data_IF_747607404851
#
_entry.id   IF_747607404851
#
_cell.length_a   1.000
_cell.length_b   1.000
_cell.length_c   1.000
_cell.angle_alpha   90.00
_cell.angle_beta   90.00
_cell.angle_gamma   90.00
#
_symmetry.space_group_name_H-M   'P 1'
#
loop_
_entity.id
_entity.type
_entity.pdbx_description
1 polymer ?
#
# COMPACT_ATOMS: atom_id res chain seq x y z
N UNK A 1 -7.76 36.73 12.52
CA UNK A 1 -8.04 36.76 10.55
C UNK A 1 -8.74 35.76 10.77
N UNK A 2 -10.18 35.60 9.15
CA UNK A 2 -11.17 34.92 9.46
C UNK A 2 -10.42 33.99 8.34
N UNK A 3 -10.81 32.44 8.09
CA UNK A 3 -10.81 31.50 7.00
C UNK A 3 -10.47 31.77 6.39
N UNK A 4 -10.86 32.96 5.05
CA UNK A 4 -10.78 33.25 4.05
C UNK A 4 -9.61 33.76 3.70
N UNK A 5 -9.11 34.78 4.59
CA UNK A 5 -8.24 35.97 4.78
C UNK A 5 -6.93 34.84 4.82
N UNK A 6 -6.93 33.43 5.88
CA UNK A 6 -5.89 32.70 6.16
C UNK A 6 -5.80 32.09 4.98
N UNK A 7 -6.11 31.46 4.20
CA UNK A 7 -6.16 30.94 2.67
C UNK A 7 -5.50 31.52 1.90
N UNK A 8 -6.13 32.49 1.73
CA UNK A 8 -5.90 33.71 0.56
C UNK A 8 -4.21 34.27 1.08
N UNK A 9 -3.91 34.55 2.77
CA UNK A 9 -2.60 34.87 2.59
C UNK A 9 -1.58 33.08 2.62
N UNK A 10 -1.99 31.93 2.92
CA UNK A 10 -1.23 30.76 2.93
C UNK A 10 -0.92 30.78 1.00
N UNK A 11 -1.96 31.09 0.42
CA UNK A 11 -1.42 31.01 -1.32
C UNK A 11 -0.88 31.92 -1.67
N UNK A 12 -0.57 33.14 -1.05
CA UNK A 12 0.41 34.19 -1.82
C UNK A 12 1.96 33.89 -1.31
N UNK A 13 1.60 33.68 -0.16
CA UNK A 13 2.73 33.27 0.92
C UNK A 13 3.86 32.54 -0.18
N UNK A 14 2.76 31.08 -0.07
CA UNK A 14 3.41 30.16 -0.98
C UNK A 14 4.15 30.57 -2.16
N UNK A 15 3.14 30.78 -3.01
CA UNK A 15 3.82 31.41 -4.41
C UNK A 15 4.81 32.35 -4.36
N UNK A 16 4.86 33.27 -3.29
CA UNK A 16 5.97 34.29 -3.48
C UNK A 16 7.17 33.60 -2.95
N UNK A 17 7.09 32.56 -2.12
CA UNK A 17 8.39 31.86 -1.93
C UNK A 17 8.85 30.90 -2.83
N UNK A 18 7.80 29.75 -3.99
CA UNK A 18 7.93 29.34 -5.16
C UNK A 18 9.15 30.64 -5.59
N UNK A 19 8.32 30.81 -5.70
CA UNK A 19 8.77 32.21 -7.02
C UNK A 19 10.54 32.57 -6.70
N UNK A 20 10.97 33.07 -5.21
CA UNK A 20 11.87 33.37 -4.77
C UNK A 20 13.15 32.27 -5.07
N UNK A 21 12.37 31.04 -4.71
CA UNK A 21 13.73 29.48 -4.95
C UNK A 21 13.43 29.34 -6.36
N UNK A 22 12.71 29.36 -7.52
CA UNK A 22 12.76 28.71 -8.43
C UNK A 22 13.86 28.83 -8.94
N UNK A 23 14.91 30.01 -9.84
CA UNK A 23 16.14 30.15 -10.05
C UNK A 23 16.94 29.26 -9.43
N UNK A 24 16.91 28.88 -8.38
CA UNK A 24 17.63 28.13 -8.27
C UNK A 24 17.78 26.87 -8.61
N UNK A 25 16.54 26.23 -8.97
CA UNK A 25 16.25 25.19 -9.30
C UNK A 25 16.79 25.18 -11.42
N UNK A 26 16.05 26.68 -11.55
CA UNK A 26 16.42 26.53 -13.64
C UNK A 26 18.00 26.83 -13.78
N UNK A 27 18.71 26.95 -12.55
CA UNK A 27 20.24 27.34 -13.30
C UNK A 27 21.01 26.09 -12.93
N UNK A 28 20.29 24.81 -12.58
CA UNK A 28 21.84 23.29 -12.56
C UNK A 28 22.54 23.57 -13.80
N UNK A 29 22.52 23.71 -15.00
CA UNK A 29 23.96 23.58 -15.75
C UNK A 29 24.88 24.59 -15.51
N UNK A 30 25.44 25.30 -14.08
CA UNK A 30 26.03 26.05 -13.82
C UNK A 30 27.08 26.09 -12.84
N UNK A 31 27.15 24.81 -12.24
CA UNK A 31 27.91 23.71 -10.92
C UNK A 31 27.49 24.96 -9.52
N UNK A 32 26.25 25.13 -10.06
CA UNK A 32 25.97 25.88 -8.26
C UNK A 32 25.66 24.58 -7.30
N UNK A 33 25.91 25.04 -5.68
CA UNK A 33 25.95 23.99 -4.89
C UNK A 33 24.42 23.73 -4.91
N UNK A 34 24.52 22.32 -4.44
CA UNK A 34 23.16 21.24 -3.98
C UNK A 34 21.41 21.98 -2.67
N UNK A 35 21.76 23.34 -2.72
CA UNK A 35 21.12 23.89 -1.76
C UNK A 35 19.82 24.03 -2.06
N UNK A 36 19.54 23.95 -3.36
CA UNK A 36 18.46 24.43 -4.25
C UNK A 36 17.01 23.57 -3.03
N UNK A 37 16.94 22.38 -2.71
CA UNK A 37 16.08 21.92 -1.57
C UNK A 37 16.27 21.88 -0.18
N UNK A 38 17.67 22.62 0.36
CA UNK A 38 17.68 23.14 1.39
C UNK A 38 16.94 24.11 1.31
N UNK A 39 16.92 25.32 0.71
CA UNK A 39 16.47 26.74 0.36
C UNK A 39 14.96 26.59 0.76
N UNK A 40 14.58 25.58 -0.17
CA UNK A 40 13.31 25.76 -0.16
C UNK A 40 12.26 24.60 0.98
N UNK A 41 12.97 23.90 1.80
CA UNK A 41 12.47 23.53 2.77
C UNK A 41 12.98 24.70 3.86
N UNK A 42 13.41 25.25 4.22
CA UNK A 42 13.82 26.59 4.76
C UNK A 42 12.13 27.58 4.37
N UNK A 43 11.91 28.33 3.37
CA UNK A 43 10.70 28.50 3.38
C UNK A 43 9.66 27.95 3.86
N UNK A 44 9.49 26.67 3.13
CA UNK A 44 8.35 25.96 3.69
C UNK A 44 7.88 25.90 5.65
N UNK A 45 8.85 25.66 5.93
CA UNK A 45 9.28 26.21 7.68
C UNK A 45 8.80 27.15 7.83
N UNK A 46 9.26 28.10 7.21
CA UNK A 46 8.36 29.71 7.34
C UNK A 46 6.84 29.62 6.94
N UNK A 47 6.51 29.32 6.17
CA UNK A 47 5.30 29.08 6.09
C UNK A 47 4.45 28.55 6.59
N UNK A 48 4.54 27.12 7.20
CA UNK A 48 4.12 26.35 8.15
C UNK A 48 4.13 26.97 9.48
N UNK A 49 4.89 27.77 10.01
CA UNK A 49 4.75 28.43 11.22
C UNK A 49 4.21 29.22 11.16
N UNK A 50 3.70 30.19 9.66
CA UNK A 50 2.94 31.49 9.48
C UNK A 50 1.35 30.93 9.47
N UNK A 51 1.27 30.16 9.08
CA UNK A 51 -0.06 29.40 8.80
C UNK A 51 -0.62 28.20 9.29
N UNK A 52 -0.09 27.08 9.79
CA UNK A 52 -0.15 26.24 10.30
C UNK A 52 -0.64 25.70 11.48
N UNK A 53 -1.45 24.82 11.93
CA UNK A 53 -1.46 23.89 13.49
C UNK A 53 -0.69 22.32 13.19
N UNK A 54 -1.00 21.87 12.36
CA UNK A 54 -0.36 20.80 11.94
C UNK A 54 0.78 20.27 12.03
N UNK A 55 1.40 19.11 11.95
CA UNK A 55 2.88 18.82 11.75
C UNK A 55 3.21 19.23 10.45
N UNK A 56 4.45 19.21 10.15
CA UNK A 56 5.42 20.02 9.45
C UNK A 56 4.99 19.30 7.92
N UNK A 57 4.91 19.99 7.31
CA UNK A 57 4.83 19.32 5.37
C UNK A 57 5.68 18.64 5.00
N UNK A 58 6.44 17.55 5.46
CA UNK A 58 7.09 16.89 4.52
C UNK A 58 7.07 16.52 3.27
N UNK A 59 5.74 15.82 3.06
CA UNK A 59 5.37 15.75 1.53
C UNK A 59 5.77 16.71 0.20
N UNK A 60 5.43 18.24 0.66
CA UNK A 60 6.00 19.19 -0.33
C UNK A 60 7.99 19.39 0.08
N UNK A 61 8.35 18.92 0.55
CA UNK A 61 9.54 19.68 1.23
C UNK A 61 10.90 18.87 0.31
N UNK A 62 10.26 17.78 -0.62
CA UNK A 62 10.97 16.62 -1.45
C UNK A 62 10.76 17.08 -2.33
N UNK A 63 9.52 17.81 -3.14
CA UNK A 63 8.91 17.86 -4.02
C UNK A 63 9.28 18.77 -4.97
N UNK A 64 9.50 19.70 -5.86
CA UNK A 64 9.99 21.23 -6.23
C UNK A 64 9.67 21.31 -7.73
N UNK A 65 7.99 21.95 -8.36
CA UNK A 65 7.56 21.95 -9.70
C UNK A 65 8.07 23.44 -10.25
N UNK A 66 7.65 23.17 -11.81
CA UNK A 66 8.27 24.47 -12.65
C UNK A 66 6.94 25.69 -12.37
N UNK A 67 5.56 25.04 -11.44
CA UNK A 67 4.59 26.30 -11.48
C UNK A 67 4.33 25.89 -9.81
N UNK A 68 4.31 26.95 -8.97
CA UNK A 68 3.74 26.44 -7.91
C UNK A 68 2.48 25.60 -7.38
N UNK A 69 2.40 24.56 -6.52
CA UNK A 69 1.01 24.13 -6.02
C UNK A 69 0.21 24.37 -5.64
N UNK A 70 0.37 25.80 -4.80
CA UNK A 70 -0.81 26.41 -4.42
C UNK A 70 -0.42 28.21 -4.94
N UNK A 71 -1.53 28.95 -5.42
CA UNK A 71 -1.41 30.43 -5.89
C UNK A 71 -2.80 30.91 -6.19
N UNK A 72 -2.63 32.17 -5.92
CA UNK A 72 -4.01 32.77 -6.25
C UNK A 72 -4.15 32.99 -7.55
N UNK A 73 -3.47 32.97 -8.59
CA UNK A 73 -3.69 32.98 -9.96
C UNK A 73 -4.13 31.45 -10.64
N UNK A 74 -4.17 30.16 -9.76
CA UNK A 74 -4.68 28.54 -10.18
C UNK A 74 -5.21 28.33 -9.34
N UNK A 75 -5.46 29.05 -8.11
CA UNK A 75 -6.37 28.42 -7.06
C UNK A 75 -7.64 29.46 -6.54
N UNK A 76 -8.88 28.80 -6.83
CA UNK A 76 -10.04 29.61 -6.50
C UNK A 76 -10.70 29.06 -5.36
N UNK A 77 -11.06 29.91 -3.86
CA UNK A 77 -11.88 29.57 -3.02
C UNK A 77 -13.43 29.18 -3.47
N UNK A 78 -14.20 28.44 -3.77
CA UNK A 78 -15.60 28.15 -3.67
C UNK A 78 -16.00 28.16 -3.17
N UNK A 79 -15.84 27.65 -1.61
CA UNK A 79 -16.59 27.53 -0.83
C UNK A 79 -15.99 27.54 0.88
N UNK A 80 -16.22 28.48 1.95
CA UNK A 80 -15.88 28.21 3.13
C UNK A 80 -16.86 27.72 4.08
N UNK A 81 -16.92 26.53 5.08
CA UNK A 81 -18.11 26.45 6.04
C UNK A 81 -17.41 26.73 7.03
N UNK A 82 -18.51 27.28 7.97
CA UNK A 82 -17.83 27.35 9.42
C UNK A 82 -18.28 27.05 10.85
N UNK A 83 -17.52 25.67 11.34
CA UNK A 83 -18.29 24.58 12.33
C UNK A 83 -17.94 25.35 13.48
N UNK A 84 -18.01 25.87 14.33
CA UNK A 84 -17.70 26.37 15.28
C UNK A 84 -16.28 27.08 15.62
N UNK A 85 -15.31 26.16 16.32
CA UNK A 85 -13.69 26.37 16.32
C UNK A 85 -13.24 25.75 15.11
N UNK A 86 -14.19 24.82 13.92
CA UNK A 86 -13.17 24.10 12.66
C UNK A 86 -13.88 25.31 11.45
N UNK A 87 -13.12 25.35 10.13
CA UNK A 87 -13.86 25.50 9.24
C UNK A 87 -13.21 24.30 8.19
N UNK A 88 -13.72 24.51 7.41
CA UNK A 88 -13.51 23.78 5.94
C UNK A 88 -13.45 24.39 4.74
N UNK A 89 -12.98 24.69 4.02
CA UNK A 89 -12.86 25.00 2.72
C UNK A 89 -12.67 24.35 1.62
N UNK A 90 -13.15 24.55 0.45
CA UNK A 90 -13.50 23.75 -1.26
C UNK A 90 -12.63 24.76 -1.83
N UNK A 91 -11.36 24.56 -2.06
CA UNK A 91 -11.02 25.51 -3.56
C UNK A 91 -10.88 24.43 -5.37
N UNK A 92 -10.72 25.18 -5.63
CA UNK A 92 -10.92 24.59 -7.60
C UNK A 92 -9.56 24.70 -7.64
N UNK A 93 -9.22 23.89 -8.41
CA UNK A 93 -7.47 24.11 -9.34
C UNK A 93 -8.00 24.24 -10.52
N UNK A 94 -7.16 25.13 -11.25
CA UNK A 94 -7.07 25.31 -12.78
C UNK A 94 -6.91 24.06 -13.54
N UNK A 95 -7.17 23.42 -14.49
CA UNK A 95 -7.44 22.32 -14.88
C UNK A 95 -6.01 22.31 -15.68
N UNK A 96 -5.18 23.41 -16.00
CA UNK A 96 -3.78 23.47 -16.28
C UNK A 96 -2.75 23.44 -15.54
N UNK A 97 -3.05 23.71 -14.35
CA UNK A 97 -1.79 23.54 -13.38
C UNK A 97 -2.16 22.33 -12.29
N UNK A 98 -0.44 22.19 -12.16
CA UNK A 98 -0.15 20.71 -11.87
C UNK A 98 -1.13 19.96 -10.37
N UNK A 99 -1.31 19.09 -10.40
CA UNK A 99 -2.03 18.40 -9.68
C UNK A 99 -3.57 18.16 -9.55
N UNK A 100 -4.06 17.57 -8.11
CA UNK A 100 -5.91 17.35 -8.76
C UNK A 100 -6.33 18.40 -8.53
N UNK A 101 -7.72 18.64 -8.83
CA UNK A 101 -8.63 19.96 -9.43
C UNK A 101 -9.06 20.25 -7.90
N UNK A 102 -9.56 19.44 -7.03
CA UNK A 102 -10.08 19.91 -5.88
C UNK A 102 -9.09 19.71 -4.83
N UNK A 103 -9.28 20.80 -3.83
CA UNK A 103 -8.15 20.81 -2.66
C UNK A 103 -9.54 21.25 -1.53
N UNK A 104 -9.30 20.20 -0.50
CA UNK A 104 -10.13 20.41 0.35
C UNK A 104 -8.77 21.57 1.67
N UNK A 105 -9.37 22.11 2.25
CA UNK A 105 -8.68 22.74 3.60
C UNK A 105 -9.22 22.50 4.59
N UNK A 106 -8.76 22.15 5.76
CA UNK A 106 -9.56 22.20 7.49
C UNK A 106 -8.58 23.08 8.13
N UNK A 107 -9.06 24.03 8.97
CA UNK A 107 -9.03 24.87 9.82
C UNK A 107 -9.88 25.19 11.10
N UNK A 108 -7.96 24.81 12.23
CA UNK A 108 -9.05 25.10 13.30
C UNK A 108 -8.65 26.28 14.10
N UNK A 109 -9.63 26.97 14.85
CA UNK A 109 -9.18 28.02 15.80
C UNK A 109 -8.35 27.65 16.76
N UNK A 110 -7.25 28.52 16.76
CA UNK A 110 -5.82 28.45 17.34
C UNK A 110 -6.25 29.84 18.83
N UNK A 111 -6.63 29.97 19.72
CA UNK A 111 -7.07 31.56 20.13
C UNK A 111 -7.57 32.06 19.51
N UNK A 112 -6.77 33.24 19.11
CA UNK A 112 -7.81 34.51 18.43
C UNK A 112 -7.10 34.08 16.81
N UNK A 113 -6.79 33.13 16.29
CA UNK A 113 -6.34 33.08 15.36
C UNK A 113 -6.81 31.79 14.26
N UNK A 114 -7.01 31.88 12.96
CA UNK A 114 -7.42 30.77 12.17
C UNK A 114 -6.15 29.65 11.92
N UNK A 115 -5.65 28.34 11.74
CA UNK A 115 -4.47 27.68 11.26
C UNK A 115 -4.85 26.56 10.41
N UNK A 116 -4.65 26.32 9.48
CA UNK A 116 -4.83 25.08 8.19
C UNK A 116 -4.23 24.15 9.03
N UNK A 117 -4.94 23.00 9.48
CA UNK A 117 -4.73 21.73 10.00
C UNK A 117 -4.27 21.19 8.64
N UNK A 118 -5.35 20.36 7.77
CA UNK A 118 -5.05 19.75 6.85
C UNK A 118 -5.33 20.51 5.45
N UNK A 119 -4.70 20.09 4.36
CA UNK A 119 -4.60 20.46 3.23
C UNK A 119 -4.72 18.61 2.71
N UNK A 120 -6.29 18.59 1.58
CA UNK A 120 -5.87 17.26 0.88
C UNK A 120 -6.06 17.69 -0.36
N UNK A 121 -5.90 17.18 -1.79
CA UNK A 121 -5.90 16.82 -3.02
C UNK A 121 -6.80 15.82 -3.51
N UNK A 122 -7.72 16.25 -4.19
CA UNK A 122 -8.89 15.03 -4.90
C UNK A 122 -9.02 15.50 -6.05
N UNK A 123 -8.87 13.99 -6.68
CA UNK A 123 -8.96 14.02 -8.33
C UNK A 123 -10.95 13.77 -8.74
N UNK A 124 -11.61 13.18 -7.67
CA UNK A 124 -12.88 13.70 -7.92
C UNK A 124 -13.65 13.92 -6.62
N UNK A 125 -14.88 13.78 -6.53
CA UNK A 125 -15.84 14.79 -5.19
C UNK A 125 -14.93 13.80 -4.17
N UNK A 126 -14.80 14.42 -3.16
CA UNK A 126 -14.58 14.07 -2.23
C UNK A 126 -15.27 13.09 -0.82
N UNK A 127 -16.49 13.48 -1.18
CA UNK A 127 -17.70 12.70 -0.89
C UNK A 127 -18.11 11.37 -1.48
N UNK A 128 -17.73 11.19 -2.55
CA UNK A 128 -18.24 10.09 -3.46
C UNK A 128 -17.24 8.55 -2.83
N UNK A 129 -17.48 7.49 -3.12
CA UNK A 129 -17.12 6.37 -3.23
C UNK A 129 -15.47 6.41 -3.98
N UNK A 130 -14.94 5.00 -3.52
CA UNK A 130 -13.48 5.07 -4.56
C UNK A 130 -14.34 4.12 -5.50
N UNK A 131 -15.40 3.61 -5.21
CA UNK A 131 -15.50 2.81 -6.44
C UNK A 131 -17.26 3.01 -6.49
N UNK A 132 -17.87 2.95 -7.55
CA UNK A 132 -19.10 3.77 -7.81
C UNK A 132 -20.20 1.90 -7.24
N UNK A 133 -20.80 1.95 -6.77
CA UNK A 133 -21.65 1.12 -6.30
C UNK A 133 -22.07 -0.35 -7.26
N UNK A 134 -22.70 0.32 -8.54
CA UNK A 134 -23.15 -0.63 -9.25
C UNK A 134 -21.81 -1.75 -9.92
N UNK A 135 -20.90 -1.08 -10.04
CA UNK A 135 -19.26 -1.33 -10.60
C UNK A 135 -19.21 -2.63 -9.49
N UNK A 136 -19.03 -2.07 -8.51
CA UNK A 136 -18.56 -3.02 -6.78
C UNK A 136 -19.63 -4.47 -6.97
N UNK A 137 -20.72 -4.17 -7.43
CA UNK A 137 -21.62 -5.24 -7.42
C UNK A 137 -21.60 -6.05 -8.61
N UNK A 138 -21.47 -5.22 -9.20
CA UNK A 138 -20.96 -6.32 -10.91
C UNK A 138 -19.61 -6.99 -10.43
N UNK A 139 -18.26 -6.73 -10.05
CA UNK A 139 -17.73 -7.56 -9.38
C UNK A 139 -17.96 -8.52 -8.56
N UNK A 140 -18.69 -8.36 -7.65
CA UNK A 140 -19.05 -9.37 -6.69
C UNK A 140 -20.43 -10.47 -7.67
N UNK A 141 -20.83 -10.16 -8.52
CA UNK A 141 -21.94 -10.87 -9.44
C UNK A 141 -20.73 -11.46 -10.27
N UNK A 142 -19.62 -10.86 -10.58
CA UNK A 142 -18.09 -11.98 -11.63
C UNK A 142 -17.90 -12.80 -10.93
N UNK A 143 -17.17 -12.35 -9.20
CA UNK A 143 -16.27 -13.30 -8.62
C UNK A 143 -17.29 -14.59 -8.44
N UNK A 144 -19.08 -14.03 -8.21
CA UNK A 144 -19.69 -15.10 -7.68
C UNK A 144 -19.91 -16.16 -9.07
N UNK A 145 -19.36 -16.00 -10.14
CA UNK A 145 -19.51 -17.28 -11.60
C UNK A 145 -18.35 -17.43 -11.39
N UNK A 146 -16.79 -17.30 -10.65
CA UNK A 146 -15.66 -17.88 -10.77
C UNK A 146 -15.97 -18.96 -10.29
N UNK A 147 -14.99 -19.99 -11.13
CA UNK A 147 -14.81 -21.29 -9.59
C UNK A 147 -13.54 -20.93 -9.72
N UNK A 148 -13.54 -20.37 -7.72
CA UNK A 148 -12.37 -19.91 -7.66
C UNK A 148 -11.33 -21.16 -7.20
N UNK A 149 -11.87 -22.54 -7.47
CA UNK A 149 -11.31 -23.74 -6.92
C UNK A 149 -10.80 -24.72 -8.61
N UNK A 150 -11.20 -24.49 -9.82
CA UNK A 150 -10.94 -24.69 -11.06
C UNK A 150 -9.66 -24.76 -11.75
N UNK A 151 -9.67 -23.68 -11.72
CA UNK A 151 -8.30 -22.45 -12.63
C UNK A 151 -6.87 -22.57 -11.85
N UNK A 152 -7.13 -22.65 -10.54
CA UNK A 152 -5.82 -23.17 -9.87
C UNK A 152 -4.85 -24.71 -9.94
N UNK A 153 -3.83 -24.49 -10.52
CA UNK A 153 -2.92 -26.15 -10.90
C UNK A 153 -2.91 -26.62 -9.47
N UNK A 154 -2.85 -28.07 -9.22
CA UNK A 154 -2.62 -28.59 -7.77
C UNK A 154 -1.75 -28.69 -7.21
N UNK A 155 -0.54 -28.28 -7.78
CA UNK A 155 0.82 -28.60 -7.78
C UNK A 155 0.86 -27.89 -6.44
N UNK A 156 1.67 -28.62 -5.75
CA UNK A 156 2.26 -28.51 -4.08
C UNK A 156 2.49 -27.16 -3.73
N UNK A 157 1.81 -26.31 -3.38
CA UNK A 157 2.19 -24.62 -3.34
C UNK A 157 2.56 -24.42 -2.43
N UNK A 158 3.26 -23.74 -1.55
CA UNK A 158 4.27 -23.82 -0.07
C UNK A 158 3.30 -23.75 0.66
N UNK A 159 2.94 -23.76 1.53
CA UNK A 159 2.14 -23.46 2.83
C UNK A 159 2.45 -22.16 3.25
N UNK A 160 1.88 -20.98 2.99
CA UNK A 160 2.85 -19.56 3.60
C UNK A 160 2.20 -19.32 4.71
N UNK A 161 1.59 -20.16 5.75
CA UNK A 161 1.16 -19.95 6.78
C UNK A 161 2.42 -20.63 7.68
N UNK A 162 3.20 -21.92 7.34
CA UNK A 162 4.06 -22.74 8.03
C UNK A 162 4.96 -22.01 8.71
N UNK A 163 5.75 -20.61 8.24
CA UNK A 163 6.31 -19.55 8.80
C UNK A 163 5.36 -18.82 10.07
N UNK A 164 4.27 -18.70 10.07
CA UNK A 164 3.88 -18.22 10.88
C UNK A 164 3.80 -19.23 12.83
N UNK A 165 4.09 -20.45 12.06
CA UNK A 165 4.21 -21.30 13.52
C UNK A 165 5.42 -21.60 13.99
N UNK A 166 6.81 -21.06 13.29
CA UNK A 166 7.79 -21.19 13.47
C UNK A 166 8.38 -19.86 14.14
N UNK A 167 9.62 -20.14 14.74
CA UNK A 167 10.55 -19.24 15.67
C UNK A 167 11.69 -18.89 14.38
N UNK A 168 12.14 -19.51 13.57
CA UNK A 168 13.04 -19.34 12.41
C UNK A 168 12.56 -19.95 10.99
N UNK A 169 12.87 -18.99 9.77
CA UNK A 169 12.67 -19.10 8.46
C UNK A 169 13.53 -18.98 7.78
N UNK A 170 13.77 -19.72 6.61
CA UNK A 170 14.78 -19.60 5.79
C UNK A 170 14.18 -18.57 4.46
N UNK A 171 15.37 -17.59 4.22
CA UNK A 171 15.27 -16.29 3.28
C UNK A 171 14.74 -17.35 1.74
N UNK A 172 13.63 -16.30 1.56
CA UNK A 172 13.00 -16.87 0.18
C UNK A 172 14.17 -15.82 -1.00
N UNK A 173 14.57 -16.70 -1.94
CA UNK A 173 15.64 -16.22 -3.10
C UNK A 173 14.26 -16.48 -4.69
N UNK A 174 14.43 -15.24 -5.06
CA UNK A 174 13.84 -14.77 -6.43
C UNK A 174 13.89 -16.44 -7.58
N UNK A 175 13.59 -16.56 -7.99
CA UNK A 175 13.96 -17.42 -9.21
C UNK A 175 14.88 -16.57 -10.35
N UNK A 176 14.55 -15.18 -10.39
CA UNK A 176 15.20 -14.42 -11.46
C UNK A 176 16.54 -14.09 -10.81
N UNK A 177 16.74 -13.95 -9.36
CA UNK A 177 18.05 -13.99 -8.64
C UNK A 177 18.76 -15.16 -8.98
N UNK A 178 18.33 -15.93 -8.71
CA UNK A 178 18.95 -17.81 -8.55
C UNK A 178 19.26 -17.41 -10.28
N UNK A 179 18.92 -17.78 -11.21
CA UNK A 179 19.16 -17.60 -12.51
C UNK A 179 20.35 -16.58 -13.03
N UNK A 180 19.94 -15.70 -12.57
CA UNK A 180 20.98 -14.59 -12.73
C UNK A 180 22.13 -14.92 -12.10
N UNK A 181 22.69 -15.56 -11.22
CA UNK A 181 23.54 -16.16 -10.22
C UNK A 181 23.88 -17.08 -10.54
N UNK A 182 23.34 -17.95 -12.03
CA UNK A 182 23.99 -19.53 -12.38
C UNK A 182 25.00 -19.34 -13.19
N UNK A 183 26.04 -19.60 -12.98
CA UNK A 183 27.18 -19.89 -13.46
C UNK A 183 27.45 -21.20 -14.34
N UNK A 184 28.12 -20.95 -15.92
CA UNK A 184 27.71 -22.08 -16.42
C UNK A 184 28.83 -23.02 -16.24
N UNK A 185 28.83 -24.27 -16.30
CA UNK A 185 29.77 -25.17 -15.84
C UNK A 185 29.87 -25.85 -17.13
N UNK A 186 30.84 -26.75 -17.46
CA UNK A 186 31.55 -27.75 -18.45
C UNK A 186 30.86 -29.02 -18.17
N UNK A 187 29.81 -28.93 -19.27
CA UNK A 187 28.23 -30.08 -19.35
C UNK A 187 27.62 -29.76 -19.33
N UNK A 188 26.92 -28.78 -18.91
CA UNK A 188 25.58 -27.87 -19.01
C UNK A 188 24.33 -28.11 -20.39
N UNK A 189 25.66 -28.16 -20.98
CA UNK A 189 25.23 -28.22 -22.47
C UNK A 189 24.47 -26.95 -23.10
N UNK A 190 23.43 -27.01 -24.02
CA UNK A 190 22.96 -25.32 -24.43
C UNK A 190 21.47 -24.41 -23.16
N UNK A 191 21.88 -23.87 -23.01
CA UNK A 191 20.99 -23.45 -22.09
C UNK A 191 19.82 -21.99 -22.60
N UNK A 192 20.28 -22.00 -24.07
CA UNK A 192 18.87 -21.79 -24.70
C UNK A 192 18.06 -22.98 -24.91
N UNK A 193 18.22 -24.45 -24.70
CA UNK A 193 17.26 -25.20 -25.08
C UNK A 193 16.50 -25.41 -23.34
N UNK A 194 15.11 -25.26 -23.52
CA UNK A 194 14.54 -25.10 -22.24
C UNK A 194 14.79 -26.81 -21.55
N UNK A 195 14.74 -27.74 -22.37
CA UNK A 195 14.85 -29.55 -21.93
C UNK A 195 16.39 -29.51 -21.14
N UNK A 196 17.09 -28.50 -21.23
CA UNK A 196 18.37 -28.86 -20.54
C UNK A 196 18.26 -27.35 -19.38
N UNK A 197 17.77 -26.39 -19.59
CA UNK A 197 17.75 -25.45 -18.50
C UNK A 197 16.87 -25.83 -17.53
N UNK A 198 15.63 -26.33 -17.89
CA UNK A 198 15.11 -26.88 -16.60
C UNK A 198 15.13 -27.18 -15.74
N UNK A 199 16.09 -28.53 -15.61
CA UNK A 199 16.72 -29.46 -14.78
C UNK A 199 18.22 -28.68 -13.96
N UNK A 200 18.45 -28.11 -14.81
CA UNK A 200 19.77 -26.96 -13.99
C UNK A 200 19.41 -25.70 -13.30
N UNK A 201 18.33 -25.43 -13.45
CA UNK A 201 17.51 -24.19 -12.91
C UNK A 201 17.11 -24.76 -11.26
N UNK A 202 16.56 -26.08 -11.48
CA UNK A 202 15.64 -26.97 -10.57
C UNK A 202 17.08 -27.04 -9.65
N UNK A 203 18.04 -27.65 -9.99
CA UNK A 203 18.99 -27.95 -9.06
C UNK A 203 19.83 -26.69 -8.69
N UNK A 204 19.82 -25.37 -9.45
CA UNK A 204 20.32 -24.15 -9.03
C UNK A 204 19.10 -23.94 -7.55
N UNK A 205 17.45 -24.11 -7.73
CA UNK A 205 17.04 -23.81 -6.82
C UNK A 205 17.12 -24.39 -5.19
N UNK A 206 16.89 -26.06 -5.93
CA UNK A 206 17.28 -26.23 -4.80
C UNK A 206 18.33 -26.38 -3.98
N UNK A 207 19.52 -26.38 -4.50
CA UNK A 207 21.15 -26.03 -3.66
C UNK A 207 21.06 -24.38 -2.77
N UNK A 208 20.06 -23.21 -3.50
CA UNK A 208 19.82 -22.10 -2.91
C UNK A 208 19.18 -22.41 -2.03
N UNK A 209 18.05 -23.15 -1.37
CA UNK A 209 17.34 -23.81 -0.79
C UNK A 209 18.21 -23.95 0.51
N UNK A 210 19.11 -25.17 0.13
CA UNK A 210 19.90 -25.63 1.25
C UNK A 210 21.03 -24.60 2.01
N UNK A 211 21.09 -23.66 1.17
CA UNK A 211 22.33 -22.71 1.46
C UNK A 211 21.66 -21.26 1.75
N UNK A 212 20.14 -20.87 1.83
CA UNK A 212 19.53 -20.16 2.32
C UNK A 212 19.95 -19.69 3.64
N UNK A 213 20.15 -18.21 3.96
CA UNK A 213 20.06 -17.53 5.15
C UNK A 213 18.91 -17.79 5.89
N UNK A 214 19.09 -18.48 7.48
CA UNK A 214 18.24 -18.75 8.41
C UNK A 214 18.27 -17.68 9.11
N UNK A 215 17.13 -17.40 9.77
CA UNK A 215 16.73 -15.86 10.61
C UNK A 215 15.84 -16.10 11.37
N UNK A 216 15.49 -15.36 12.58
CA UNK A 216 14.63 -15.26 13.45
C UNK A 216 13.37 -14.82 12.36
N UNK A 217 11.86 -15.77 13.04
CA UNK A 217 10.98 -14.97 12.75
C UNK A 217 9.91 -14.30 13.97
N UNK A 218 9.38 -13.49 14.18
CA UNK A 218 8.24 -12.97 15.13
C UNK A 218 6.60 -12.87 14.54
N UNK A 219 5.98 -12.90 15.13
CA UNK A 219 4.36 -12.45 14.58
C UNK A 219 3.77 -11.38 15.80
N UNK A 220 3.56 -10.64 14.98
CA UNK A 220 2.98 -9.18 15.70
C UNK A 220 1.14 -9.31 15.35
N UNK A 221 0.62 -9.39 16.23
CA UNK A 221 -1.00 -9.23 16.72
C UNK A 221 -1.42 -7.59 16.10
N UNK A 222 -1.85 -8.22 14.80
CA UNK A 222 -2.54 -6.31 14.54
C UNK A 222 -3.78 -5.58 15.30
N UNK A 223 -4.58 -6.76 15.37
CA UNK A 223 -5.97 -6.71 15.84
C UNK A 223 -6.91 -7.71 15.17
N UNK A 224 -8.22 -7.14 15.26
CA UNK A 224 -9.32 -7.75 14.91
C UNK A 224 -10.37 -6.69 13.84
N UNK A 225 -11.16 -7.40 12.83
CA UNK A 225 -11.67 -6.02 12.53
C UNK A 225 -13.02 -6.88 11.49
N UNK A 226 -14.29 -6.24 11.75
CA UNK A 226 -15.30 -6.95 11.15
C UNK A 226 -15.22 -6.82 9.59
N UNK A 227 -16.08 -8.22 8.82
CA UNK A 227 -16.02 -8.79 7.45
C UNK A 227 -17.05 -8.66 6.97
N UNK A 228 -17.33 -8.51 5.96
CA UNK A 228 -18.98 -9.09 5.19
C UNK A 228 -18.74 -10.11 3.90
N UNK A 229 -18.74 -10.11 3.05
CA UNK A 229 -19.22 -10.99 2.04
C UNK A 229 -18.14 -11.66 1.19
N UNK A 230 -17.01 -10.34 0.86
CA UNK A 230 -15.53 -10.27 0.65
C UNK A 230 -14.42 -9.70 0.95
N UNK A 231 -13.11 -10.13 0.89
CA UNK A 231 -12.01 -9.69 1.15
C UNK A 231 -11.59 -8.52 -0.46
N UNK A 232 -11.07 -7.58 0.05
CA UNK A 232 -10.13 -6.53 -0.62
C UNK A 232 -8.51 -6.88 -0.33
N UNK A 233 -7.72 -7.06 -1.71
CA UNK A 233 -5.97 -7.10 -0.83
C UNK A 233 -5.73 -6.29 -2.25
N UNK A 234 -4.45 -5.70 -1.47
CA UNK A 234 -2.88 -5.27 -2.52
C UNK A 234 -2.96 -3.80 -1.41
N UNK A 235 -2.65 -2.91 -2.78
CA UNK A 235 -1.68 -1.57 -2.34
C UNK A 235 -2.48 -0.95 -2.02
N UNK A 236 -3.08 -0.47 -0.49
CA UNK A 236 -3.60 0.74 -0.54
C UNK A 236 -3.50 2.18 -1.00
N UNK A 237 -2.42 2.34 -1.60
CA UNK A 237 -2.04 3.56 -2.36
C UNK A 237 -1.89 3.26 -3.66
N UNK A 238 -1.95 2.49 -4.13
CA UNK A 238 -1.90 1.91 -5.57
C UNK A 238 -2.71 1.33 -5.86
N UNK A 239 -2.82 -0.07 -6.40
CA UNK A 239 -4.04 -0.84 -6.46
C UNK A 239 -4.37 -2.23 -5.30
N UNK A 240 -6.02 -1.75 -5.04
CA UNK A 240 -6.82 -2.80 -4.41
C UNK A 240 -7.55 -3.81 -5.28
N UNK A 241 -7.42 -4.88 -4.85
CA UNK A 241 -8.51 -5.89 -5.70
C UNK A 241 -9.34 -6.96 -5.19
N UNK A 242 -10.08 -7.11 -5.68
CA UNK A 242 -11.52 -8.02 -4.62
C UNK A 242 -11.05 -9.28 -4.87
N UNK A 243 -11.35 -9.74 -3.93
CA UNK A 243 -10.92 -11.05 -3.58
C UNK A 243 -12.19 -12.29 -4.20
N UNK A 244 -11.80 -13.18 -5.44
CA UNK A 244 -12.91 -13.87 -5.86
C UNK A 244 -13.08 -15.05 -5.11
N UNK A 245 -14.02 -14.46 -3.94
CA UNK A 245 -14.11 -15.99 -2.89
C UNK A 245 -15.00 -15.05 -1.82
N UNK A 246 -16.44 -16.02 -2.11
CA UNK A 246 -17.56 -15.42 -1.33
C UNK A 246 -17.04 -16.26 0.31
N UNK A 247 -17.02 -15.13 1.13
CA UNK A 247 -17.15 -15.69 2.74
C UNK A 247 -18.00 -15.27 3.90
N UNK A 248 -18.22 -16.45 4.38
CA UNK A 248 -19.54 -16.11 5.64
C UNK A 248 -19.01 -14.15 5.57
N UNK A 249 -19.74 -13.73 6.58
CA UNK A 249 -19.63 -12.71 7.41
C UNK A 249 -19.28 -12.86 9.11
N UNK A 250 -17.96 -11.90 9.39
CA UNK A 250 -17.40 -12.35 10.93
C UNK A 250 -16.97 -11.33 10.97
N UNK A 251 -15.20 -11.87 12.08
CA UNK A 251 -14.64 -10.73 12.88
C UNK A 251 -13.12 -11.60 12.22
N UNK A 252 -12.58 -11.31 11.45
CA UNK A 252 -11.17 -11.49 11.30
C UNK A 252 -10.44 -11.03 12.54
N UNK A 253 -9.58 -11.79 12.65
CA UNK A 253 -8.34 -12.07 13.59
C UNK A 253 -6.45 -11.57 12.28
N UNK A 254 -6.07 -9.68 12.55
CA UNK A 254 -4.93 -9.93 11.39
C UNK A 254 -3.79 -9.96 12.30
N UNK A 255 -2.60 -10.20 11.58
CA UNK A 255 -1.46 -10.88 11.96
C UNK A 255 -0.08 -10.31 10.71
N UNK A 256 1.00 -10.09 11.34
CA UNK A 256 2.05 -9.33 10.58
C UNK A 256 3.31 -10.77 10.64
N UNK A 257 3.65 -10.91 9.60
CA UNK A 257 5.01 -11.97 9.98
C UNK A 257 6.00 -11.09 9.93
N UNK A 258 7.52 -10.71 10.93
CA UNK A 258 8.32 -10.26 10.53
C UNK A 258 9.75 -10.63 10.85
N UNK A 259 10.49 -10.08 9.80
CA UNK A 259 11.78 -10.81 9.88
C UNK A 259 12.95 -9.37 9.92
N UNK A 260 14.35 -10.20 10.15
CA UNK A 260 15.29 -9.26 9.95
C UNK A 260 16.67 -9.96 8.83
N UNK A 261 16.26 -10.75 8.17
CA UNK A 261 16.93 -11.89 7.06
C UNK A 261 16.92 -10.27 6.03
N UNK A 262 17.86 -10.59 5.49
CA UNK A 262 18.00 -8.91 4.54
C UNK A 262 19.11 -7.61 5.18
N UNK A 263 18.86 -7.82 6.95
CA UNK A 263 19.20 -6.51 7.49
C UNK A 263 18.46 -5.97 8.22
N UNK A 264 17.36 -5.14 7.68
CA UNK A 264 16.46 -4.39 8.54
C UNK A 264 15.01 -4.89 8.97
N UNK A 265 14.52 -4.96 9.93
CA UNK A 265 13.22 -5.57 9.88
C UNK A 265 12.21 -4.97 9.25
N UNK A 266 11.78 -6.17 8.42
CA UNK A 266 10.86 -5.81 7.50
C UNK A 266 9.40 -6.24 7.93
N UNK A 267 8.24 -6.75 7.26
CA UNK A 267 7.05 -7.44 7.02
C UNK A 267 7.52 -8.26 6.40
N UNK A 268 7.23 -9.71 6.30
CA UNK A 268 7.54 -10.91 5.29
C UNK A 268 6.35 -10.84 4.81
N UNK A 269 4.66 -11.20 5.66
CA UNK A 269 3.63 -11.77 5.28
C UNK A 269 2.57 -10.83 6.16
N UNK A 270 1.35 -10.58 5.71
CA UNK A 270 0.45 -10.34 6.64
C UNK A 270 -1.31 -11.07 6.48
N UNK A 271 -1.23 -11.89 7.08
CA UNK A 271 -2.54 -13.10 7.27
C UNK A 271 -3.98 -12.12 8.24
N UNK A 272 -4.74 -12.92 7.59
CA UNK A 272 -6.01 -12.61 8.11
C UNK A 272 -6.70 -13.78 8.54
N UNK A 273 -7.02 -13.90 9.98
CA UNK A 273 -7.57 -15.37 10.11
C UNK A 273 -9.14 -15.41 10.24
N UNK A 274 -10.22 -15.91 9.65
CA UNK A 274 -11.16 -15.62 9.71
C UNK A 274 -11.97 -17.06 10.52
N UNK A 275 -11.42 -18.02 11.12
CA UNK A 275 -11.82 -19.20 11.79
C UNK A 275 -10.96 -19.80 12.61
N UNK A 276 -11.01 -20.29 13.64
CA UNK A 276 -10.15 -20.96 14.62
C UNK A 276 -9.90 -22.35 14.36
N UNK A 277 -9.61 -22.25 13.32
CA UNK A 277 -9.20 -23.23 12.35
C UNK A 277 -7.88 -23.62 11.32
N UNK A 278 -7.14 -24.90 11.46
CA UNK A 278 -5.59 -24.52 10.37
C UNK A 278 -6.15 -25.07 9.06
N UNK A 279 -5.93 -24.37 8.13
CA UNK A 279 -5.76 -24.60 6.95
C UNK A 279 -4.77 -25.95 6.51
N UNK A 280 -5.63 -26.72 5.15
CA UNK A 280 -5.30 -27.88 4.93
C UNK A 280 -4.79 -28.05 3.43
N UNK A 281 -5.38 -27.21 2.56
CA UNK A 281 -4.88 -27.04 1.54
C UNK A 281 -5.10 -25.43 1.40
N UNK A 282 -3.91 -24.90 0.35
CA UNK A 282 -3.57 -23.50 -0.08
C UNK A 282 -3.69 -23.47 -1.66
N UNK A 283 -4.34 -22.13 -2.12
CA UNK A 283 -5.07 -21.94 -3.08
C UNK A 283 -4.51 -20.42 -3.50
N UNK A 284 -4.03 -19.99 -4.83
CA UNK A 284 -4.17 -18.54 -4.76
C UNK A 284 -5.42 -18.03 -4.57
N UNK A 285 -5.16 -16.43 -4.31
CA UNK A 285 -6.33 -15.69 -4.08
C UNK A 285 -6.71 -15.45 -6.11
N UNK A 286 -7.99 -15.92 -6.02
CA UNK A 286 -8.27 -15.20 -7.53
C UNK A 286 -8.89 -13.75 -7.36
N UNK A 287 -8.23 -12.68 -8.43
CA UNK A 287 -8.90 -11.23 -8.03
C UNK A 287 -9.59 -10.70 -9.06
N UNK A 288 -10.15 -9.46 -8.68
CA UNK A 288 -10.78 -8.62 -9.56
C UNK A 288 -9.94 -7.71 -9.52
N UNK A 289 -9.63 -6.71 -10.64
CA UNK A 289 -8.97 -5.61 -11.16
C UNK A 289 -9.81 -4.35 -10.88
N UNK A 290 -8.97 -3.28 -10.24
CA UNK A 290 -10.06 -1.56 -10.18
C UNK A 290 -10.09 -1.37 -11.46
N UNK A 291 -9.45 -1.69 -12.84
CA UNK A 291 -9.58 -0.84 -13.81
C UNK A 291 -10.76 -0.98 -14.71
N UNK A 292 -11.87 0.31 -14.32
CA UNK A 292 -13.00 0.85 -14.66
C UNK A 292 -13.26 0.32 -16.03
N UNK A 293 -14.62 -0.37 -16.16
CA UNK A 293 -14.40 -1.42 -17.34
C UNK A 293 -14.32 -2.57 -17.67
N UNK A 294 -13.13 -3.30 -16.88
CA UNK A 294 -12.70 -4.49 -16.52
C UNK A 294 -13.35 -5.29 -15.93
N UNK A 295 -14.26 -6.24 -15.96
CA UNK A 295 -14.60 -7.30 -15.24
C UNK A 295 -13.85 -8.56 -15.42
N UNK A 296 -12.71 -8.37 -15.69
CA UNK A 296 -11.76 -9.56 -16.45
C UNK A 296 -11.35 -10.20 -15.29
N UNK A 297 -11.45 -11.35 -15.08
CA UNK A 297 -11.03 -12.22 -13.57
C UNK A 297 -9.82 -11.87 -13.82
N UNK A 298 -8.59 -11.72 -13.04
CA UNK A 298 -7.12 -12.21 -13.65
C UNK A 298 -6.78 -12.91 -12.42
N UNK A 299 -5.88 -14.24 -13.00
CA UNK A 299 -5.51 -15.48 -12.38
C UNK A 299 -3.80 -14.82 -12.06
N UNK A 300 -3.83 -13.49 -12.47
CA UNK A 300 -2.62 -12.89 -11.79
C UNK A 300 -2.35 -13.09 -10.14
N UNK A 301 -0.73 -14.05 -10.69
CA UNK A 301 -0.09 -14.74 -9.17
C UNK A 301 0.20 -13.28 -7.89
N UNK A 302 0.43 -12.02 -8.70
CA UNK A 302 0.64 -11.09 -8.12
C UNK A 302 -0.09 -10.18 -7.65
N UNK A 303 -0.25 -9.59 -6.82
CA UNK A 303 -0.73 -8.01 -6.28
C UNK A 303 0.07 -7.07 -6.12
N UNK A 304 -0.32 -5.76 -6.42
CA UNK A 304 0.81 -4.52 -6.57
C UNK A 304 0.41 -4.42 -4.95
N UNK A 305 1.66 -4.14 -4.48
CA UNK A 305 2.54 -3.32 -3.33
C UNK A 305 3.40 -2.34 -3.51
N UNK A 306 3.60 -1.55 -4.26
CA UNK A 306 4.75 -0.89 -4.78
C UNK A 306 4.95 0.07 -3.68
N UNK A 307 4.01 0.73 -3.38
CA UNK A 307 4.43 1.85 -2.06
C UNK A 307 4.97 0.74 -1.42
N UNK A 308 5.38 -0.31 -1.03
CA UNK A 308 5.40 -0.84 0.45
C UNK A 308 4.37 -1.15 1.31
N UNK A 309 3.35 -0.72 0.69
CA UNK A 309 2.36 -1.66 1.78
C UNK A 309 1.54 -2.43 1.10
N UNK A 310 1.12 -3.74 2.20
CA UNK A 310 0.31 -4.78 1.85
C UNK A 310 -1.22 -4.41 2.75
N UNK A 311 -2.13 -4.76 2.18
CA UNK A 311 -3.47 -4.48 2.97
C UNK A 311 -4.37 -5.87 3.03
N UNK A 312 -5.16 -6.11 3.57
CA UNK A 312 -6.44 -6.86 3.74
C UNK A 312 -7.44 -6.70 5.03
N UNK A 313 -8.60 -6.10 4.03
CA UNK A 313 -9.61 -5.45 4.00
C UNK A 313 -11.05 -6.20 3.98
N UNK A 314 -11.99 -5.34 4.77
CA UNK A 314 -13.59 -5.82 3.77
C UNK A 314 -14.03 -4.89 2.46
N UNK A 315 -14.59 -5.95 1.39
CA UNK A 315 -14.33 -5.21 0.29
C UNK A 315 -15.53 -3.95 0.20
N UNK A 316 -16.40 -4.47 0.79
CA UNK A 316 -17.59 -3.58 0.70
C UNK A 316 -17.53 -2.04 1.94
N UNK A 317 -16.07 -2.27 2.43
CA UNK A 317 -16.14 -1.19 3.94
C UNK A 317 -14.98 -0.50 2.62
N UNK A 318 -14.25 -1.22 2.27
CA UNK A 318 -13.01 -0.35 1.70
C UNK A 318 -13.09 0.49 0.38
N UNK A 319 -14.25 -0.18 -0.60
CA UNK A 319 -13.84 0.08 -2.16
C UNK A 319 -15.79 1.23 -1.87
N UNK A 320 -16.23 1.13 -0.58
CA UNK A 320 -17.51 2.20 -0.54
C UNK A 320 -16.89 3.10 0.57
N UNK A 321 -15.66 3.59 0.53
CA UNK A 321 -15.14 4.41 1.24
C UNK A 321 -15.08 5.73 0.55
N UNK A 322 -15.01 6.85 0.92
CA UNK A 322 -15.72 8.44 0.44
C UNK A 322 -14.01 8.51 0.44
N UNK A 323 -13.55 9.76 -0.81
CA UNK A 323 -12.30 9.69 -0.92
C UNK A 323 -11.54 10.50 0.44
N UNK A 324 -12.51 11.20 0.94
CA UNK A 324 -12.02 11.80 2.21
C UNK A 324 -11.95 10.86 3.56
N UNK A 325 -12.55 9.75 3.50
CA UNK A 325 -11.99 8.57 4.14
C UNK A 325 -11.00 8.25 4.12
N UNK A 326 -10.42 7.88 2.87
CA UNK A 326 -9.50 7.57 2.42
C UNK A 326 -8.15 8.14 3.07
N UNK A 327 -8.29 9.41 2.50
CA UNK A 327 -6.77 10.55 2.69
C UNK A 327 -6.84 10.28 4.67
N UNK A 328 -7.63 9.88 5.56
CA UNK A 328 -7.01 9.59 6.35
C UNK A 328 -6.66 8.52 6.59
N UNK A 329 -6.94 7.33 6.14
CA UNK A 329 -5.95 6.23 5.76
C UNK A 329 -4.45 6.40 5.47
N UNK A 330 -4.62 6.95 4.29
CA UNK A 330 -3.35 7.92 3.91
C UNK A 330 -2.26 8.10 4.22
N UNK A 331 -2.57 8.78 5.74
CA UNK A 331 -1.71 9.23 6.60
C UNK A 331 -0.85 8.43 7.29
N UNK A 332 -1.56 7.01 7.40
CA UNK A 332 -0.53 5.73 8.19
C UNK A 332 0.12 5.04 7.03
N UNK A 333 0.12 5.32 6.45
CA UNK A 333 1.24 4.36 5.21
C UNK A 333 2.67 3.71 5.51
N UNK A 334 3.40 4.41 6.45
CA UNK A 334 4.46 3.55 7.02
C UNK A 334 4.02 2.89 8.02
N UNK A 335 3.15 2.43 8.34
CA UNK A 335 2.71 1.69 9.31
C UNK A 335 2.43 0.44 9.77
N UNK A 336 2.37 -0.49 10.82
CA UNK A 336 1.73 -1.74 10.89
C UNK A 336 0.46 -1.22 11.70
N UNK A 337 -1.33 -1.32 10.79
CA UNK A 337 -2.19 -0.69 11.89
C UNK A 337 -3.18 -1.41 11.15
N UNK A 338 -4.51 -1.01 12.16
CA UNK A 338 -5.73 -1.70 11.62
C UNK A 338 -6.44 -0.27 10.88
N UNK A 339 -7.06 -0.44 10.06
CA UNK A 339 -7.22 0.25 8.67
C UNK A 339 -8.26 0.73 9.32
N UNK A 340 -8.81 2.41 9.87
CA UNK A 340 -9.53 2.69 10.38
C UNK A 340 -9.98 4.15 9.64
N UNK A 341 -11.10 4.12 8.70
CA UNK A 341 -11.50 5.35 7.84
C UNK A 341 -12.36 6.78 9.46
N UNK A 342 -12.51 6.43 10.30
CA UNK A 342 -13.23 7.31 11.29
C UNK A 342 -14.18 6.40 12.32
N UNK A 343 -14.79 5.28 11.60
CA UNK A 343 -16.29 4.72 11.86
C UNK A 343 -15.85 3.36 12.03
N UNK A 344 -14.85 2.48 12.65
CA UNK A 344 -14.06 1.51 13.20
C UNK A 344 -13.31 0.64 11.86
N UNK A 345 -12.44 -0.44 12.68
CA UNK A 345 -11.56 -1.08 11.59
C UNK A 345 -12.65 -1.55 10.66
N UNK A 346 -11.56 -1.65 9.50
CA UNK A 346 -12.56 -2.33 8.16
C UNK A 346 -11.32 -3.38 7.65
N UNK A 347 -10.16 -3.22 8.36
CA UNK A 347 -8.89 -4.14 7.61
C UNK A 347 -7.66 -4.28 8.94
N UNK A 348 -6.70 -4.69 7.96
CA UNK A 348 -5.54 -4.42 8.43
C UNK A 348 -4.47 -3.86 7.10
N UNK A 349 -3.51 -3.32 7.26
CA UNK A 349 -2.44 -2.69 6.72
C UNK A 349 -1.20 -3.28 7.44
N UNK A 350 -0.34 -3.23 6.44
CA UNK A 350 1.67 -3.06 7.05
C UNK A 350 2.55 -2.41 5.88
N UNK A 351 3.13 -2.01 6.20
CA UNK A 351 4.29 -1.38 5.60
C UNK A 351 5.48 -2.61 5.84
N UNK A 352 5.76 -2.86 5.05
CA UNK A 352 6.69 -3.94 4.67
C UNK A 352 8.32 -3.55 4.96
N UNK A 353 8.72 -2.09 4.70
CA UNK A 353 9.77 -1.40 5.18
C UNK A 353 10.77 -1.80 4.19
N UNK A 354 10.27 -2.46 2.80
CA UNK A 354 10.98 -2.21 1.55
C UNK A 354 9.74 -2.19 0.48
N UNK A 355 10.11 -1.69 -0.58
CA UNK A 355 9.23 -1.25 -1.75
C UNK A 355 9.43 -2.96 -3.29
N UNK A 356 8.74 -3.88 -2.70
CA UNK A 356 8.93 -5.05 -3.45
C UNK A 356 8.10 -5.01 -4.72
N UNK A 357 7.28 -4.16 -5.45
CA UNK A 357 6.16 -3.66 -5.94
C UNK A 357 5.26 -4.73 -6.25
N UNK A 358 5.31 -6.36 -5.31
CA UNK A 358 4.37 -7.01 -5.52
C UNK A 358 4.45 -7.77 -4.64
N UNK A 359 3.48 -8.48 -4.56
CA UNK A 359 3.07 -9.88 -3.02
C UNK A 359 2.13 -10.74 -3.95
N UNK A 360 1.99 -12.06 -3.08
CA UNK A 360 0.78 -12.89 -3.52
C UNK A 360 -0.07 -13.12 -2.90
N UNK A 361 -1.17 -13.36 -2.85
CA UNK A 361 -2.17 -13.57 -2.19
C UNK A 361 -2.47 -14.89 -1.88
N UNK A 362 -3.22 -15.63 -1.04
CA UNK A 362 -3.78 -17.07 -1.09
C UNK A 362 -4.67 -17.47 0.15
N UNK A 363 -5.47 -18.38 -0.16
CA UNK A 363 -6.16 -18.83 0.51
C UNK A 363 -5.93 -20.14 0.91
N UNK A 364 -6.01 -20.04 2.45
CA UNK A 364 -6.30 -21.28 3.64
C UNK A 364 -7.54 -21.51 3.40
N UNK A 365 -7.46 -23.25 3.09
CA UNK A 365 -8.94 -23.54 3.65
C UNK A 365 -9.26 -24.71 4.24
N UNK A 366 -10.38 -25.22 5.10
CA UNK A 366 -10.49 -26.47 5.82
C UNK A 366 -10.57 -27.54 4.64
N UNK A 367 -11.03 -28.81 5.54
CA UNK A 367 -11.39 -29.86 5.46
C UNK A 367 -12.25 -29.96 4.30
N UNK A 368 -13.08 -29.37 4.59
CA UNK A 368 -14.56 -29.01 4.08
C UNK A 368 -14.29 -28.17 2.57
N UNK A 369 -13.06 -27.61 2.42
CA UNK A 369 -12.67 -26.78 1.76
C UNK A 369 -13.26 -25.02 1.38
N UNK A 370 -13.15 -25.15 2.92
CA UNK A 370 -14.32 -23.33 3.21
C UNK A 370 -12.86 -22.56 3.50
N UNK A 371 -12.69 -21.55 3.36
CA UNK A 371 -11.89 -20.27 3.59
C UNK A 371 -11.69 -20.19 5.28
N UNK A 372 -10.42 -20.63 5.80
CA UNK A 372 -10.36 -20.26 6.99
C UNK A 372 -9.21 -19.19 7.42
N UNK A 373 -8.75 -18.63 6.44
CA UNK A 373 -7.58 -17.89 6.25
C UNK A 373 -6.96 -17.06 5.25
N UNK A 374 -6.69 -16.22 4.73
CA UNK A 374 -5.74 -15.11 3.77
C UNK A 374 -4.44 -14.86 3.92
N UNK A 375 -3.80 -15.05 3.84
CA UNK A 375 -2.42 -14.42 3.56
C UNK A 375 -2.18 -13.84 2.29
N UNK A 376 -1.35 -12.24 2.21
CA UNK A 376 -0.65 -11.81 1.55
C UNK A 376 0.71 -11.82 1.62
N UNK A 377 0.92 -12.26 0.91
CA UNK A 377 2.97 -12.92 0.84
C UNK A 377 3.71 -11.82 0.20
N UNK A 378 4.61 -11.35 0.70
CA UNK A 378 5.99 -10.35 0.07
C UNK A 378 7.17 -11.49 -0.69
N UNK A 379 6.95 -12.85 -0.71
CA UNK A 379 7.87 -13.59 -0.85
C UNK A 379 9.45 -13.75 -0.21
N UNK A 380 9.61 -13.43 0.78
CA UNK A 380 10.51 -12.80 1.57
C UNK A 380 10.76 -14.16 2.41
N UNK A 381 10.20 -15.24 2.60
CA UNK A 381 10.33 -16.66 3.29
C UNK A 381 9.42 -17.21 2.85
N UNK A 382 10.36 -18.81 2.75
CA UNK A 382 9.82 -19.61 2.09
C UNK A 382 9.62 -21.23 2.80
N UNK A 383 10.37 -21.88 3.84
CA UNK A 383 9.83 -22.48 4.98
C UNK A 383 10.27 -22.36 6.38
N UNK A 384 9.80 -22.65 7.40
CA UNK A 384 10.52 -22.98 8.66
C UNK A 384 11.86 -23.62 8.77
N UNK A 385 12.59 -23.25 9.74
CA UNK A 385 13.75 -23.60 10.13
C UNK A 385 13.71 -23.94 11.01
N UNK A 386 14.91 -24.61 11.72
CA UNK A 386 15.73 -24.51 13.15
C UNK A 386 17.12 -24.02 13.14
N UNK A 387 17.10 -23.12 14.42
CA UNK A 387 17.60 -22.38 14.89
C UNK A 387 19.03 -22.76 14.32
N UNK A 388 20.42 -21.47 14.32
CA UNK A 388 21.46 -21.88 13.32
C UNK A 388 22.20 -23.01 15.03
N UNK A 389 22.85 -23.93 14.55
CA UNK A 389 23.48 -24.71 15.42
C UNK A 389 22.51 -25.99 16.73
N UNK A 390 21.25 -25.82 16.13
CA UNK A 390 20.61 -27.14 16.52
C UNK A 390 20.76 -28.06 15.77
N UNK A 391 22.08 -28.99 15.26
CA UNK A 391 22.31 -29.79 14.80
C UNK A 391 22.19 -30.88 15.93
N UNK A 392 21.11 -31.85 16.25
CA UNK A 392 21.19 -33.26 17.21
C UNK A 392 22.18 -34.01 16.97
#
# INVERSE_FOLDING_TARGET
MDPRARIEAFLADYAAAHAEVKPLFDNREKGAPRDDFDAWRKKLREIDAAHRNGEFYRQYAFSFCSSPDFSPDTVEIEKIEVYGNMARARLARDSRAYGDPIIEMMLVRVGDDWRIDTIDDYREEPGSPLVDKDVLEAWKAAADKTSPMEAQHKEDMPDPAAVFSASWACEALSEEFIEESMEWQEGDGDWDDPEVFAPLLAKAIEQARRNAEVGPVEIQEIGQFPHGSYLAVGDPFGEMCLCALRIDPGLARAQALLTTLGGERCVAALRVILADREPVEWKHAIVMNRRVYSTDVHPWHEVDTRSGNGTIADADAYFGMSHRQYSRVERQVEQTFLMDPGSGPIGASTYSGRQYGAAQAYWGLDEEGRPVQLVLDHQELWAPADPPGATA
#
